data_IF_913875326156
#
_entry.id   IF_913875326156
#
_cell.length_a   1.000
_cell.length_b   1.000
_cell.length_c   1.000
_cell.angle_alpha   90.00
_cell.angle_beta   90.00
_cell.angle_gamma   90.00
#
_symmetry.space_group_name_H-M   'P 1'
#
loop_
_entity.id
_entity.type
_entity.pdbx_description
1 polymer ?
#
# COMPACT_ATOMS: atom_id res chain seq x y z
N UNK A 1 37.72 -46.45 -3.75
CA UNK A 1 37.34 -46.10 -4.12
C UNK A 1 36.70 -45.05 -3.69
N UNK A 2 36.41 -44.88 -3.93
CA UNK A 2 35.84 -43.80 -4.11
C UNK A 2 35.36 -43.21 -3.61
N UNK A 3 35.41 -42.80 -3.35
CA UNK A 3 34.10 -41.90 -3.35
C UNK A 3 33.63 -40.94 -3.22
N UNK A 4 32.92 -40.12 -3.14
CA UNK A 4 32.34 -40.09 -3.00
C UNK A 4 31.82 -39.26 -3.14
N UNK A 5 31.43 -38.56 -2.84
CA UNK A 5 30.84 -37.53 -3.74
C UNK A 5 30.42 -36.67 -3.24
N UNK A 6 30.03 -36.47 -2.96
CA UNK A 6 28.98 -35.99 -3.34
C UNK A 6 28.92 -34.99 -2.79
N UNK A 7 28.56 -34.29 -3.29
CA UNK A 7 28.27 -33.48 -2.99
C UNK A 7 27.26 -32.88 -3.05
N UNK A 8 26.69 -32.42 -2.07
CA UNK A 8 25.33 -32.18 -1.85
C UNK A 8 24.99 -31.00 -2.46
N UNK A 9 24.25 -30.77 -2.74
CA UNK A 9 24.03 -30.21 -3.46
C UNK A 9 22.99 -29.31 -2.67
N UNK A 10 23.50 -28.21 -2.19
CA UNK A 10 22.66 -27.59 -1.62
C UNK A 10 22.12 -26.75 -1.84
N UNK A 11 21.11 -26.77 -2.27
CA UNK A 11 19.89 -26.20 -2.34
C UNK A 11 19.76 -24.62 -1.85
N UNK A 12 19.94 -24.19 -2.27
CA UNK A 12 19.75 -23.01 -1.73
C UNK A 12 18.14 -22.36 -2.15
N UNK A 13 17.57 -22.11 -1.30
CA UNK A 13 15.91 -21.97 -1.79
C UNK A 13 16.27 -20.53 -1.25
N UNK A 14 16.67 -19.41 -1.98
CA UNK A 14 16.78 -18.47 -1.53
C UNK A 14 15.44 -18.23 -2.00
N UNK A 15 14.21 -18.41 -0.72
CA UNK A 15 13.16 -18.04 -1.03
C UNK A 15 13.03 -16.95 -0.78
N UNK A 16 12.92 -15.47 -1.89
CA UNK A 16 12.81 -14.75 -1.86
C UNK A 16 12.03 -14.24 -1.04
N UNK A 17 11.95 -13.47 -0.67
CA UNK A 17 10.71 -13.28 0.32
C UNK A 17 10.13 -11.75 -0.76
N UNK A 18 10.19 -11.96 -1.49
CA UNK A 18 10.18 -11.03 -1.86
C UNK A 18 9.06 -10.58 -2.29
N UNK A 19 8.34 -11.00 -1.98
CA UNK A 19 6.83 -10.88 -2.36
C UNK A 19 6.45 -9.44 -2.03
N UNK A 20 7.02 -8.55 -1.87
CA UNK A 20 6.12 -7.92 -1.67
C UNK A 20 6.69 -6.93 -2.37
N UNK A 21 6.73 -6.53 -3.71
CA UNK A 21 6.86 -5.43 -3.84
C UNK A 21 6.65 -4.18 -3.45
N UNK A 22 7.28 -3.58 -3.50
CA UNK A 22 6.48 -2.06 -2.93
C UNK A 22 6.41 -1.48 -3.87
N UNK A 23 5.43 -1.12 -4.51
CA UNK A 23 5.53 -0.40 -5.60
C UNK A 23 4.98 0.83 -4.91
N UNK A 24 5.74 2.00 -5.48
CA UNK A 24 5.55 3.14 -4.80
C UNK A 24 3.98 3.90 -5.22
N UNK A 25 4.06 4.78 -4.22
CA UNK A 25 2.72 5.69 -4.65
C UNK A 25 2.57 6.45 -5.77
N UNK A 26 1.89 6.83 -6.37
CA UNK A 26 2.02 8.04 -7.29
C UNK A 26 2.44 9.35 -6.97
N UNK A 27 3.58 10.29 -7.53
CA UNK A 27 3.85 11.11 -7.03
C UNK A 27 2.64 11.95 -7.28
N UNK A 28 2.53 13.04 -6.21
CA UNK A 28 1.62 13.87 -5.94
C UNK A 28 1.40 14.81 -4.99
N UNK A 29 0.90 15.95 -4.38
CA UNK A 29 0.82 16.78 -3.46
C UNK A 29 0.26 15.73 -2.61
N UNK A 30 0.86 15.43 -1.23
CA UNK A 30 -0.30 15.06 -0.17
C UNK A 30 0.34 13.45 0.24
N UNK A 31 1.28 12.63 -0.77
CA UNK A 31 1.80 11.98 -0.98
C UNK A 31 2.15 11.21 0.11
N UNK A 32 3.40 12.10 0.99
CA UNK A 32 4.05 12.10 2.24
C UNK A 32 2.77 12.33 2.89
N UNK A 33 1.76 12.84 3.10
CA UNK A 33 0.69 12.34 4.57
C UNK A 33 0.68 11.04 4.26
N UNK A 34 0.08 10.90 3.07
CA UNK A 34 -0.58 9.35 2.88
C UNK A 34 0.22 8.15 3.22
N UNK A 35 1.57 8.23 2.59
CA UNK A 35 2.51 7.34 3.85
C UNK A 35 2.85 7.32 4.83
N UNK A 36 2.61 8.36 5.12
CA UNK A 36 2.90 8.47 6.47
C UNK A 36 1.98 8.39 7.58
N UNK A 37 0.60 8.34 7.14
CA UNK A 37 -0.85 7.74 7.75
C UNK A 37 -0.95 6.79 7.30
N UNK A 38 -1.47 6.35 6.06
CA UNK A 38 -2.01 4.61 5.90
C UNK A 38 -0.73 3.12 6.21
N UNK A 39 0.51 3.47 5.95
CA UNK A 39 1.33 2.24 6.11
C UNK A 39 1.30 1.76 7.16
N UNK A 40 0.78 2.40 8.23
CA UNK A 40 0.71 1.81 9.42
C UNK A 40 0.02 0.98 9.75
N UNK A 41 -0.94 0.48 8.93
CA UNK A 41 -2.15 -0.94 9.28
C UNK A 41 -1.99 -1.48 8.08
N UNK A 42 -1.59 -1.23 7.13
CA UNK A 42 -1.54 -2.25 5.93
C UNK A 42 -0.92 -1.38 4.57
N UNK A 43 -0.53 -2.67 3.57
CA UNK A 43 0.54 -2.13 2.45
C UNK A 43 -0.51 -0.91 2.24
N UNK A 44 0.57 -0.13 1.62
CA UNK A 44 0.20 0.96 0.57
C UNK A 44 0.17 0.64 -1.00
N UNK A 45 -0.35 -0.59 -1.22
CA UNK A 45 -1.22 -1.43 -2.55
C UNK A 45 -2.74 -0.57 -2.37
N UNK A 46 -3.16 -0.58 -1.34
CA UNK A 46 -4.66 -0.46 -1.54
C UNK A 46 -4.87 0.44 -3.29
N UNK A 47 -4.64 1.80 -2.35
CA UNK A 47 -5.31 3.03 -3.39
C UNK A 47 -4.65 2.53 -5.33
N UNK A 48 -3.96 1.45 -5.23
CA UNK A 48 -3.90 1.26 -6.63
C UNK A 48 -4.50 -0.41 -6.94
N UNK A 49 -5.15 -1.10 -6.42
CA UNK A 49 -5.82 -1.91 -6.44
C UNK A 49 -7.38 -1.26 -6.69
N UNK A 50 -7.89 -0.37 -5.63
CA UNK A 50 -9.35 -0.33 -5.69
C UNK A 50 -9.22 1.27 -6.95
N UNK A 51 -8.52 1.89 -7.07
CA UNK A 51 -8.77 2.91 -8.03
C UNK A 51 -9.35 2.69 -9.22
N UNK A 52 -9.84 1.51 -9.64
CA UNK A 52 -10.65 1.51 -11.30
C UNK A 52 -12.07 1.60 -10.21
N UNK A 53 -12.10 1.72 -9.09
CA UNK A 53 -13.70 1.39 -8.62
C UNK A 53 -14.43 2.66 -7.57
N UNK A 54 -13.04 3.54 -7.15
CA UNK A 54 -13.60 4.55 -6.18
C UNK A 54 -13.09 5.68 -6.85
N UNK A 55 -14.56 6.90 -7.19
CA UNK A 55 -14.31 8.09 -7.42
C UNK A 55 -14.04 9.11 -5.76
N UNK A 56 -14.12 10.51 -5.94
CA UNK A 56 -13.60 10.83 -4.55
C UNK A 56 -14.48 10.82 -3.57
N UNK A 57 -16.09 10.38 -4.27
CA UNK A 57 -16.76 10.13 -2.54
C UNK A 57 -16.46 8.83 -2.30
N UNK A 58 -16.05 7.69 -2.78
CA UNK A 58 -15.81 6.49 -2.65
C UNK A 58 -14.59 6.21 -1.78
N UNK A 59 -13.78 7.34 -1.78
CA UNK A 59 -12.23 7.53 -1.08
C UNK A 59 -12.81 8.35 0.20
N UNK A 60 -13.48 9.44 0.17
CA UNK A 60 -14.13 9.70 1.46
C UNK A 60 -14.64 8.59 1.85
N UNK A 61 -14.91 7.90 1.51
CA UNK A 61 -15.75 7.19 2.33
C UNK A 61 -14.84 6.13 3.47
N UNK A 62 -13.97 5.18 2.07
CA UNK A 62 -12.85 5.06 2.64
C UNK A 62 -12.15 5.02 4.18
N UNK A 63 -11.69 6.55 3.89
CA UNK A 63 -10.90 7.18 4.38
C UNK A 63 -11.87 7.45 6.06
N UNK A 64 -12.99 7.49 5.64
CA UNK A 64 -14.08 8.17 7.22
C UNK A 64 -14.13 6.72 7.47
N UNK A 65 -13.53 6.20 7.07
CA UNK A 65 -14.19 3.80 7.30
C UNK A 65 -13.12 4.20 8.00
N UNK A 66 -12.28 4.45 7.83
CA UNK A 66 -10.49 3.91 8.71
C UNK A 66 -10.85 4.56 10.09
N UNK A 67 -10.91 5.81 10.07
CA UNK A 67 -11.07 6.66 10.88
C UNK A 67 -11.75 5.95 12.11
N UNK A 68 -13.34 6.16 11.59
CA UNK A 68 -14.61 6.14 13.14
C UNK A 68 -14.80 4.70 13.22
N UNK A 69 -14.10 3.78 12.33
CA UNK A 69 -14.91 2.16 12.43
C UNK A 69 -13.51 1.64 13.10
N UNK A 70 -12.42 1.95 12.36
CA UNK A 70 -11.28 1.51 12.94
C UNK A 70 -9.83 1.92 13.27
N UNK A 71 -10.76 3.13 13.87
CA UNK A 71 -9.68 3.85 14.72
C UNK A 71 -8.54 4.26 14.21
N UNK A 72 -8.38 5.08 12.98
CA UNK A 72 -6.98 5.13 12.87
C UNK A 72 -7.21 6.57 13.48
N UNK A 73 -5.34 6.79 14.05
CA UNK A 73 -5.53 8.32 13.96
C UNK A 73 -5.29 9.21 13.51
N UNK A 74 -5.52 9.93 12.64
CA UNK A 74 -5.76 10.52 11.36
C UNK A 74 -6.45 12.17 11.54
N UNK A 75 -5.04 12.71 11.77
CA UNK A 75 -6.45 14.26 12.09
C UNK A 75 -7.16 14.98 11.09
N UNK A 76 -8.25 16.01 11.30
CA UNK A 76 -8.48 16.10 10.52
C UNK A 76 -8.00 16.80 8.89
N UNK A 77 -7.38 17.56 9.60
CA UNK A 77 -6.50 18.36 8.11
C UNK A 77 -5.59 17.55 7.30
N UNK A 78 -4.90 16.23 7.72
CA UNK A 78 -4.44 15.22 7.43
C UNK A 78 -5.90 14.55 6.25
N UNK A 79 -6.70 13.90 6.88
CA UNK A 79 -7.92 13.59 6.22
C UNK A 79 -8.65 13.84 5.05
N UNK A 80 -8.06 15.17 5.15
CA UNK A 80 -8.58 15.78 3.74
C UNK A 80 -7.50 16.28 2.90
N UNK A 81 -6.17 16.33 2.91
CA UNK A 81 -5.32 16.15 2.13
C UNK A 81 -5.02 14.47 1.46
N UNK A 82 -5.13 13.51 2.42
CA UNK A 82 -5.17 12.26 2.18
C UNK A 82 -6.29 12.19 1.05
N UNK A 83 -7.59 12.37 1.19
CA UNK A 83 -9.05 12.57 0.33
C UNK A 83 -8.31 13.02 -0.85
N UNK A 84 -7.97 14.24 -0.55
CA UNK A 84 -8.11 15.03 -1.81
C UNK A 84 -6.48 14.50 -2.92
N UNK A 85 -5.80 13.90 -2.38
CA UNK A 85 -4.92 13.03 -3.05
C UNK A 85 -4.91 11.58 -3.74
N UNK A 86 -5.81 10.67 -3.17
CA UNK A 86 -6.62 9.49 -3.67
C UNK A 86 -7.43 10.19 -4.63
N UNK A 87 -7.96 10.58 -4.88
CA UNK A 87 -8.81 11.37 -5.77
C UNK A 87 -9.01 11.63 -6.73
N UNK A 88 -6.96 12.64 -6.49
CA UNK A 88 -6.47 12.97 -7.47
C UNK A 88 -5.76 11.99 -8.54
N UNK A 89 -5.27 11.41 -7.84
CA UNK A 89 -4.06 9.97 -8.00
C UNK A 89 -4.76 8.99 -8.54
N UNK A 90 -5.56 8.27 -7.55
CA UNK A 90 -6.43 7.07 -8.00
C UNK A 90 -7.78 7.24 -8.14
N UNK A 91 -8.45 8.18 -8.67
CA UNK A 91 -9.85 8.61 -8.75
C UNK A 91 -10.30 7.89 -9.76
N UNK A 92 -11.39 7.10 -10.09
CA UNK A 92 -12.12 6.54 -11.18
C UNK A 92 -12.57 7.64 -11.85
N UNK A 93 -12.32 8.30 -12.70
CA UNK A 93 -13.47 9.04 -13.26
C UNK A 93 -13.23 10.40 -13.20
N UNK A 94 -13.02 10.97 -12.21
CA UNK A 94 -13.24 12.02 -12.15
C UNK A 94 -13.39 12.70 -10.71
#
# INVERSE_FOLDING_TARGET
MRRILAGPAILIFLVSAQAQENVPLKPGTGMETVEANCGACHSLDYPRINAPFLKRQGWETVVNKMINVFGAPIKPADAKVIIDYLAENYGSGG
#
